data_IF_484251321254
#
_entry.id   IF_484251321254
#
_cell.length_a   1.000
_cell.length_b   1.000
_cell.length_c   1.000
_cell.angle_alpha   90.00
_cell.angle_beta   90.00
_cell.angle_gamma   90.00
#
_symmetry.space_group_name_H-M   'P 1'
#
loop_
_entity.id
_entity.type
_entity.pdbx_description
1 polymer ?
#
# COMPACT_ATOMS: atom_id res chain seq x y z
N UNK A 1 37.38 22.13 37.20
CA UNK A 1 36.02 22.35 37.46
C UNK A 1 35.71 23.32 36.45
N UNK A 2 34.80 24.04 36.00
CA UNK A 2 34.01 24.40 34.91
C UNK A 2 33.85 23.62 33.73
N UNK A 3 32.94 22.67 32.60
CA UNK A 3 31.64 23.53 32.69
C UNK A 3 30.81 24.22 31.34
N UNK A 4 30.64 23.32 30.60
CA UNK A 4 29.48 23.48 29.52
C UNK A 4 29.50 24.90 29.22
N UNK A 5 28.66 24.63 27.65
CA UNK A 5 27.93 24.46 27.24
C UNK A 5 28.05 24.76 25.79
N UNK A 6 27.46 23.32 24.82
CA UNK A 6 27.13 23.30 23.30
C UNK A 6 25.80 23.37 23.06
N UNK A 7 25.31 23.98 22.28
CA UNK A 7 23.50 24.58 22.25
C UNK A 7 23.62 23.46 20.76
N UNK A 8 22.72 22.23 21.04
CA UNK A 8 21.75 21.19 20.26
C UNK A 8 21.08 22.28 19.00
N UNK A 9 21.14 22.39 17.91
CA UNK A 9 19.77 23.06 17.27
C UNK A 9 19.06 21.98 16.91
N UNK A 10 18.02 22.23 17.33
CA UNK A 10 16.85 21.54 17.26
C UNK A 10 16.14 21.45 15.56
N UNK A 11 15.77 20.59 15.13
CA UNK A 11 15.56 20.64 13.92
C UNK A 11 13.23 20.67 13.74
N UNK A 12 13.01 21.79 13.84
CA UNK A 12 11.30 22.19 13.83
C UNK A 12 10.54 20.95 12.85
N UNK A 13 9.78 20.42 13.17
CA UNK A 13 8.62 20.65 11.74
C UNK A 13 8.36 21.50 10.74
N UNK A 14 8.57 22.04 9.72
CA UNK A 14 8.25 22.53 8.62
C UNK A 14 8.26 22.32 7.31
N UNK A 15 7.09 20.86 7.08
CA UNK A 15 6.50 21.26 5.78
C UNK A 15 4.75 20.41 5.93
N UNK A 16 4.19 21.07 5.66
CA UNK A 16 2.61 20.88 5.21
C UNK A 16 1.53 21.73 5.06
N UNK A 17 1.87 23.03 3.99
CA UNK A 17 1.06 23.63 4.09
C UNK A 17 0.61 24.48 2.97
N UNK A 18 0.64 23.65 1.66
CA UNK A 18 0.21 23.85 0.32
C UNK A 18 -0.83 22.82 -0.13
N UNK A 19 -1.69 22.12 0.55
CA UNK A 19 -3.17 21.67 -0.46
C UNK A 19 -4.27 22.26 0.40
N UNK A 20 -4.53 23.79 0.79
CA UNK A 20 -5.83 23.88 0.94
C UNK A 20 -6.21 24.63 0.05
N UNK A 21 -7.09 24.75 -0.79
CA UNK A 21 -7.36 25.39 -1.99
C UNK A 21 -7.62 24.68 -3.23
N UNK A 22 -9.08 23.39 -3.07
CA UNK A 22 -9.39 23.18 -4.40
C UNK A 22 -10.97 22.76 -4.09
N UNK A 23 -11.85 23.52 -3.39
CA UNK A 23 -13.15 22.69 -3.32
C UNK A 23 -14.07 24.26 -3.74
N UNK A 24 -15.11 24.60 -4.50
CA UNK A 24 -15.86 25.28 -5.14
C UNK A 24 -16.08 24.91 -6.10
N UNK A 25 -17.10 24.22 -6.47
CA UNK A 25 -18.53 24.64 -7.84
C UNK A 25 -18.71 23.13 -8.47
N UNK A 26 -19.54 22.72 -7.61
CA UNK A 26 -20.50 21.62 -8.95
C UNK A 26 -21.98 22.24 -8.15
N UNK A 27 -22.67 22.94 -8.70
CA UNK A 27 -23.61 23.17 -8.75
C UNK A 27 -24.68 22.53 -10.21
N UNK A 28 -24.87 21.76 -9.87
CA UNK A 28 -26.70 21.48 -10.67
C UNK A 28 -26.61 21.09 -11.77
N UNK A 29 -26.75 19.72 -12.57
CA UNK A 29 -27.37 19.42 -13.58
C UNK A 29 -28.73 18.16 -13.59
N UNK A 30 -29.77 18.77 -14.15
CA UNK A 30 -30.72 17.87 -13.94
C UNK A 30 -30.89 16.59 -14.94
N UNK A 31 -31.71 15.62 -14.48
CA UNK A 31 -32.16 14.77 -15.53
C UNK A 31 -33.14 15.01 -16.83
N UNK A 32 -32.38 14.35 -17.85
CA UNK A 32 -33.28 14.44 -18.90
C UNK A 32 -33.40 12.75 -19.64
N UNK A 33 -34.11 11.90 -19.27
CA UNK A 33 -35.16 11.25 -20.46
C UNK A 33 -34.05 10.36 -21.62
N UNK A 34 -34.72 9.17 -21.14
CA UNK A 34 -34.86 8.13 -22.17
C UNK A 34 -35.45 8.29 -23.77
N UNK A 35 -34.52 7.78 -24.45
CA UNK A 35 -35.36 6.94 -25.69
C UNK A 35 -34.41 5.66 -26.08
N UNK A 36 -35.39 4.71 -26.65
CA UNK A 36 -35.03 3.55 -26.88
C UNK A 36 -34.80 2.89 -28.23
N UNK A 37 -35.09 1.93 -28.47
CA UNK A 37 -34.72 1.18 -29.92
C UNK A 37 -33.18 1.35 -30.54
N UNK A 38 -33.05 0.33 -31.28
CA UNK A 38 -33.21 -1.51 -31.75
C UNK A 38 -31.95 -2.03 -31.84
N UNK A 39 -32.75 -3.41 -31.13
CA UNK A 39 -31.72 -4.13 -31.42
C UNK A 39 -31.22 -4.88 -32.83
N UNK A 40 -30.14 -5.44 -33.15
CA UNK A 40 -29.17 -6.52 -34.22
C UNK A 40 -28.33 -7.54 -33.59
N UNK A 41 -29.13 -8.46 -33.31
CA UNK A 41 -28.46 -9.95 -33.05
C UNK A 41 -29.08 -10.93 -34.39
N UNK A 42 -27.77 -11.08 -35.15
CA UNK A 42 -27.75 -12.62 -35.75
C UNK A 42 -26.60 -12.57 -37.14
N UNK A 43 -26.14 -13.85 -36.38
CA UNK A 43 -25.20 -14.40 -37.81
C UNK A 43 -23.99 -14.42 -37.90
N UNK A 44 -23.24 -15.00 -37.65
CA UNK A 44 -22.45 -16.28 -37.80
C UNK A 44 -21.79 -17.26 -37.59
N UNK A 45 -21.80 -18.21 -38.02
CA UNK A 45 -22.01 -19.74 -37.64
C UNK A 45 -20.79 -19.84 -38.66
N UNK A 46 -19.13 -20.75 -38.50
CA UNK A 46 -19.14 -21.85 -38.97
C UNK A 46 -17.70 -21.76 -40.45
N UNK A 47 -16.86 -22.81 -40.49
CA UNK A 47 -16.35 -22.63 -41.27
C UNK A 47 -15.06 -22.40 -41.21
N UNK A 48 -13.73 -22.36 -41.60
CA UNK A 48 -13.17 -23.91 -41.51
C UNK A 48 -11.55 -24.02 -41.17
N UNK A 49 -11.01 -25.24 -41.20
CA UNK A 49 -9.27 -25.03 -40.97
C UNK A 49 -8.19 -24.92 -41.86
N UNK A 50 -7.36 -24.70 -40.82
CA UNK A 50 -6.30 -24.95 -41.32
C UNK A 50 -5.13 -24.44 -40.01
N UNK A 51 -3.89 -25.05 -39.53
CA UNK A 51 -3.02 -25.54 -40.58
C UNK A 51 -2.09 -26.43 -39.57
N UNK A 52 -1.28 -27.64 -40.12
CA UNK A 52 -0.22 -28.30 -38.97
C UNK A 52 1.29 -27.87 -38.77
N UNK A 53 1.29 -27.63 -37.37
CA UNK A 53 3.15 -27.94 -37.51
C UNK A 53 3.61 -27.02 -36.57
N UNK A 54 4.73 -27.46 -35.92
CA UNK A 54 6.29 -27.29 -35.34
C UNK A 54 5.70 -27.03 -33.77
N UNK A 55 6.36 -27.52 -33.07
CA UNK A 55 7.74 -28.38 -32.82
C UNK A 55 8.71 -27.01 -32.34
N UNK A 56 8.30 -26.25 -31.50
CA UNK A 56 9.45 -25.46 -30.93
C UNK A 56 9.82 -25.87 -29.58
N UNK A 57 10.23 -26.73 -28.64
CA UNK A 57 10.88 -26.79 -26.91
C UNK A 57 11.32 -25.62 -27.22
N UNK A 58 10.35 -25.00 -25.73
CA UNK A 58 10.75 -24.09 -24.96
C UNK A 58 11.62 -25.30 -23.72
N UNK A 59 12.72 -25.22 -24.52
CA UNK A 59 13.40 -25.11 -22.97
C UNK A 59 13.50 -24.26 -21.80
N UNK A 60 12.41 -24.07 -20.71
CA UNK A 60 12.55 -23.50 -19.83
C UNK A 60 13.95 -23.30 -19.31
N UNK A 61 14.15 -22.01 -19.47
CA UNK A 61 15.55 -21.52 -18.21
C UNK A 61 14.71 -21.52 -16.63
N UNK A 62 14.68 -22.85 -16.28
CA UNK A 62 14.78 -22.83 -14.94
C UNK A 62 16.32 -22.10 -14.46
N UNK A 63 16.23 -21.01 -13.70
CA UNK A 63 16.68 -19.97 -13.45
C UNK A 63 16.29 -19.66 -12.10
N UNK A 64 16.26 -21.34 -11.11
CA UNK A 64 16.77 -20.90 -9.35
C UNK A 64 15.33 -20.09 -9.30
N UNK A 65 14.10 -20.22 -9.34
CA UNK A 65 12.58 -19.70 -8.94
C UNK A 65 12.73 -20.83 -7.65
N UNK A 66 13.50 -20.63 -6.64
CA UNK A 66 13.29 -21.93 -5.44
C UNK A 66 12.27 -21.01 -4.68
N UNK A 67 10.82 -21.14 -4.56
CA UNK A 67 9.76 -20.89 -3.47
C UNK A 67 10.32 -20.85 -2.22
N UNK A 68 11.57 -20.12 -1.93
CA UNK A 68 11.97 -19.67 -0.82
C UNK A 68 11.42 -18.30 -0.81
N UNK A 69 10.41 -18.61 1.04
CA UNK A 69 9.79 -17.40 1.67
C UNK A 69 11.00 -16.14 1.49
N UNK A 70 10.79 -14.89 1.25
CA UNK A 70 11.77 -13.61 1.26
C UNK A 70 12.20 -13.85 2.62
N UNK A 71 11.72 -13.90 3.55
CA UNK A 71 12.75 -13.93 4.69
C UNK A 71 13.76 -14.95 4.88
N UNK A 72 13.67 -15.82 4.12
CA UNK A 72 14.60 -16.96 4.60
C UNK A 72 16.10 -16.84 3.47
N UNK A 73 15.46 -15.94 2.42
CA UNK A 73 17.03 -15.45 1.79
C UNK A 73 17.89 -14.78 2.62
N UNK A 74 19.14 -15.23 2.63
CA UNK A 74 20.65 -14.47 3.43
C UNK A 74 20.40 -12.64 3.17
N UNK A 75 20.36 -12.49 4.06
CA UNK A 75 20.57 -10.94 4.31
C UNK A 75 21.24 -10.91 5.09
N UNK A 76 22.41 -8.92 5.02
CA UNK A 76 22.98 -8.86 6.13
C UNK A 76 22.51 -7.50 6.57
N UNK A 77 21.57 -6.74 6.31
CA UNK A 77 20.78 -5.92 6.23
C UNK A 77 19.27 -5.96 6.52
N UNK A 78 19.12 -4.77 7.69
CA UNK A 78 17.27 -4.54 7.90
C UNK A 78 17.11 -3.12 7.22
N UNK A 79 15.91 -3.10 6.28
CA UNK A 79 15.72 -1.87 6.26
C UNK A 79 14.18 -1.11 7.01
N UNK A 80 14.46 -0.29 7.54
CA UNK A 80 13.53 0.13 8.75
C UNK A 80 12.67 1.32 8.02
N UNK A 81 11.23 0.97 7.71
CA UNK A 81 10.49 1.95 7.07
C UNK A 81 9.64 2.03 8.35
N UNK A 82 9.60 4.02 8.06
CA UNK A 82 7.91 4.66 8.59
C UNK A 82 6.81 3.92 7.75
N UNK A 83 5.62 3.87 8.02
CA UNK A 83 4.56 3.86 7.43
C UNK A 83 3.63 4.54 7.68
N UNK A 84 3.06 5.44 7.04
CA UNK A 84 1.97 6.67 7.70
C UNK A 84 0.91 6.58 6.62
N UNK A 85 -0.17 6.74 7.25
CA UNK A 85 -1.51 6.92 6.15
C UNK A 85 -1.67 8.33 6.04
N UNK A 86 -1.76 8.69 4.67
CA UNK A 86 -2.02 9.98 4.85
C UNK A 86 -3.74 10.73 4.81
N UNK A 87 -3.79 12.21 5.39
CA UNK A 87 -4.87 12.39 4.99
C UNK A 87 -5.57 11.95 6.33
N UNK A 88 -5.38 11.25 7.27
CA UNK A 88 -5.75 10.93 8.27
C UNK A 88 -5.29 11.83 9.48
N UNK A 89 -6.15 12.50 10.48
CA UNK A 89 -5.54 13.11 11.73
C UNK A 89 -6.33 12.68 12.74
N UNK A 90 -5.54 12.47 14.41
CA UNK A 90 -4.06 12.05 14.56
C UNK A 90 -3.43 10.77 13.17
N UNK A 91 -2.12 10.92 13.19
CA UNK A 91 -1.60 10.45 12.11
C UNK A 91 -1.62 8.73 12.54
N UNK A 92 -2.37 7.88 12.03
CA UNK A 92 -2.14 6.41 11.78
C UNK A 92 -0.66 6.21 11.02
N UNK A 93 0.14 5.29 12.22
CA UNK A 93 1.35 5.53 11.62
C UNK A 93 2.02 3.64 12.04
N UNK A 94 2.76 2.95 11.83
CA UNK A 94 3.52 1.69 11.58
C UNK A 94 5.58 1.57 11.44
N UNK A 95 6.61 1.22 12.48
CA UNK A 95 7.67 1.30 12.23
C UNK A 95 7.99 -0.10 12.16
N UNK A 96 8.13 -0.60 10.72
CA UNK A 96 8.71 -1.95 10.80
C UNK A 96 10.08 -2.33 10.20
N UNK A 97 10.67 -3.06 10.48
CA UNK A 97 11.82 -3.78 9.92
C UNK A 97 11.70 -5.16 8.75
N UNK A 98 12.38 -4.79 7.73
CA UNK A 98 12.26 -5.62 6.70
C UNK A 98 13.46 -6.32 6.14
N UNK A 99 13.80 -7.49 5.62
CA UNK A 99 15.15 -7.84 5.15
C UNK A 99 15.12 -7.07 3.93
N UNK A 100 16.77 -6.45 3.44
CA UNK A 100 17.00 -5.88 2.42
C UNK A 100 16.45 -6.99 1.17
N UNK A 101 16.46 -8.34 0.88
CA UNK A 101 15.95 -9.05 -0.02
C UNK A 101 14.67 -8.85 -0.30
N UNK A 102 13.84 -8.43 0.59
CA UNK A 102 12.35 -8.26 -0.34
C UNK A 102 12.40 -7.43 -1.27
N UNK A 103 11.17 -7.64 -1.89
CA UNK A 103 10.54 -7.61 -3.56
C UNK A 103 9.86 -6.26 -2.58
N UNK A 104 9.11 -5.31 -4.09
CA UNK A 104 7.88 -4.34 -3.61
C UNK A 104 6.38 -5.37 -2.93
N UNK A 105 6.36 -6.95 -3.73
CA UNK A 105 5.09 -7.47 -3.22
C UNK A 105 5.19 -7.77 -1.53
N UNK A 106 6.51 -8.01 -1.36
CA UNK A 106 7.38 -8.85 -0.10
C UNK A 106 6.87 -7.65 1.04
N UNK A 107 6.85 -5.89 0.61
CA UNK A 107 6.92 -4.87 1.24
C UNK A 107 5.48 -4.58 1.44
N UNK A 108 4.72 -5.32 0.41
CA UNK A 108 3.02 -4.77 0.37
C UNK A 108 2.50 -6.24 1.30
N UNK A 109 2.81 -6.90 1.28
CA UNK A 109 2.44 -7.92 2.57
C UNK A 109 2.56 -7.69 3.32
N UNK A 110 3.80 -7.39 3.77
CA UNK A 110 4.17 -6.57 5.36
C UNK A 110 3.44 -5.16 5.78
N UNK A 111 2.89 -4.50 4.76
CA UNK A 111 2.07 -3.06 5.21
C UNK A 111 0.87 -3.93 5.07
N UNK A 112 0.12 -4.56 4.76
CA UNK A 112 -1.07 -5.30 4.74
C UNK A 112 -1.16 -6.18 6.45
N UNK A 113 -0.07 -6.61 6.39
CA UNK A 113 0.02 -6.99 8.01
C UNK A 113 0.27 -6.23 9.24
N UNK A 114 0.69 -4.98 8.92
CA UNK A 114 0.66 -4.14 9.88
C UNK A 114 -0.16 -3.21 9.71
N UNK A 115 -1.19 -2.36 8.72
CA UNK A 115 -2.20 -2.11 8.72
C UNK A 115 -3.66 -2.91 9.43
N UNK A 116 -3.50 -4.26 9.06
CA UNK A 116 -4.21 -5.70 9.79
C UNK A 116 -5.76 -4.97 8.53
N UNK A 117 -4.54 -5.41 7.66
CA UNK A 117 -5.90 -5.94 6.21
C UNK A 117 -5.68 -7.04 5.64
N UNK A 118 -6.37 -6.99 4.49
CA UNK A 118 -6.55 -8.71 4.31
C UNK A 118 -5.53 -8.56 2.87
N UNK A 119 -5.31 -7.75 1.57
CA UNK A 119 -4.88 -7.78 0.81
C UNK A 119 -5.52 -8.19 -0.59
N UNK A 120 -6.81 -8.01 -0.50
CA UNK A 120 -7.70 -8.22 -1.54
C UNK A 120 -7.84 -7.47 -2.77
N UNK A 121 -7.12 -5.91 -2.49
CA UNK A 121 -7.39 -4.91 -3.44
C UNK A 121 -6.16 -4.74 -4.15
N UNK A 122 -6.55 -3.88 -5.30
CA UNK A 122 -5.01 -3.39 -6.41
C UNK A 122 -4.21 -2.47 -5.62
N UNK A 123 -3.04 -2.41 -5.29
CA UNK A 123 -1.80 -1.82 -5.15
C UNK A 123 -1.05 -1.16 -6.19
N UNK A 124 -0.57 0.04 -5.83
CA UNK A 124 1.18 0.69 -6.38
C UNK A 124 1.85 1.00 -5.81
N UNK A 125 2.85 1.50 -5.66
CA UNK A 125 3.68 1.84 -5.08
C UNK A 125 4.18 2.93 -6.25
N UNK A 126 4.43 4.42 -6.17
CA UNK A 126 4.93 5.35 -6.78
C UNK A 126 6.34 5.59 -6.02
N UNK A 127 7.25 6.09 -7.16
CA UNK A 127 8.51 6.62 -6.56
C UNK A 127 9.63 7.07 -7.13
N UNK A 128 10.57 7.70 -7.02
CA UNK A 128 11.68 8.49 -7.92
C UNK A 128 12.65 7.12 -8.57
N UNK A 129 13.22 7.03 -9.78
CA UNK A 129 14.22 6.38 -9.86
C UNK A 129 15.44 7.36 -9.22
N UNK A 130 16.18 5.51 -8.22
CA UNK A 130 17.58 5.96 -7.69
C UNK A 130 18.52 6.78 -8.82
N UNK A 131 18.34 6.32 -9.90
CA UNK A 131 19.59 6.95 -11.29
C UNK A 131 19.02 8.23 -12.14
N UNK A 132 17.84 8.13 -12.63
CA UNK A 132 16.96 8.65 -13.79
C UNK A 132 16.36 9.99 -13.25
N UNK A 133 16.15 9.82 -11.97
CA UNK A 133 14.68 10.78 -11.31
C UNK A 133 13.33 10.97 -11.55
N UNK A 134 13.23 9.55 -12.63
CA UNK A 134 12.20 9.82 -13.19
C UNK A 134 11.28 8.77 -12.33
N UNK A 135 9.86 9.34 -12.10
CA UNK A 135 8.56 8.75 -11.61
C UNK A 135 8.62 6.83 -12.38
N UNK A 136 8.49 6.37 -11.44
CA UNK A 136 8.13 5.05 -11.66
C UNK A 136 7.05 4.18 -10.90
N UNK A 137 6.41 3.23 -11.46
CA UNK A 137 5.08 2.57 -10.98
C UNK A 137 5.44 1.29 -10.84
N UNK A 138 5.28 0.83 -9.95
CA UNK A 138 5.56 -0.60 -9.23
C UNK A 138 4.07 -1.06 -8.71
N UNK A 139 3.51 -2.48 -9.15
CA UNK A 139 2.86 -3.11 -8.88
C UNK A 139 2.36 -4.08 -9.58
N UNK A 140 0.82 -4.70 -9.61
CA UNK A 140 0.67 -6.17 -10.46
C UNK A 140 0.50 -5.25 -11.62
N UNK A 141 0.99 -5.98 -13.01
CA UNK A 141 1.02 -5.66 -14.26
C UNK A 141 -0.53 -5.97 -14.91
N UNK A 142 -1.11 -5.26 -15.07
CA UNK A 142 -2.43 -5.55 -16.12
C UNK A 142 -2.61 -4.98 -17.17
N UNK A 143 -3.04 -6.13 -18.48
CA UNK A 143 -3.34 -6.15 -19.79
C UNK A 143 -4.36 -4.88 -19.80
N UNK A 144 -5.29 -4.22 -18.91
CA UNK A 144 -5.77 -3.40 -19.66
C UNK A 144 -5.81 -2.36 -19.21
N UNK A 145 -4.31 -2.03 -18.16
CA UNK A 145 -4.09 -0.72 -18.35
C UNK A 145 -2.81 -0.33 -19.27
N UNK A 146 -3.05 0.07 -20.47
CA UNK A 146 -2.05 0.03 -21.59
C UNK A 146 -1.17 1.43 -21.54
N UNK A 147 -1.64 2.42 -20.67
CA UNK A 147 -1.14 3.87 -20.65
C UNK A 147 -0.04 4.05 -19.76
N UNK A 148 0.30 3.05 -19.07
CA UNK A 148 1.21 3.50 -18.40
C UNK A 148 2.17 2.04 -17.85
N UNK A 149 3.76 2.00 -18.07
CA UNK A 149 4.61 0.94 -17.64
C UNK A 149 4.64 0.87 -16.12
N UNK A 150 4.15 -0.37 -15.87
CA UNK A 150 3.97 -0.76 -14.20
C UNK A 150 4.86 -1.64 -14.43
N UNK A 151 5.85 -1.53 -13.20
CA UNK A 151 6.93 -2.59 -13.04
C UNK A 151 6.62 -3.55 -12.52
N UNK A 152 6.87 -4.80 -12.76
CA UNK A 152 6.18 -6.09 -11.43
C UNK A 152 6.84 -6.08 -10.23
N UNK A 153 6.15 -5.80 -9.16
CA UNK A 153 5.75 -5.90 -8.11
C UNK A 153 7.40 -7.28 -7.16
N UNK A 154 6.52 -8.44 -7.57
CA UNK A 154 7.31 -9.40 -7.19
C UNK A 154 8.30 -9.77 -7.91
N UNK A 155 9.10 -8.66 -8.90
CA UNK A 155 10.13 -9.04 -9.35
C UNK A 155 11.19 -7.43 -8.93
N UNK A 156 10.82 -6.59 -8.56
CA UNK A 156 11.65 -5.42 -8.26
C UNK A 156 12.04 -5.52 -6.70
N UNK A 157 13.00 -5.31 -6.51
CA UNK A 157 13.67 -5.77 -4.92
C UNK A 157 13.88 -4.30 -4.63
N UNK A 158 13.55 -3.94 -2.84
CA UNK A 158 13.29 -2.84 -2.67
C UNK A 158 14.60 -1.96 -2.37
N UNK A 159 15.66 -2.77 -2.56
CA UNK A 159 17.26 -2.64 -1.91
C UNK A 159 17.40 -1.85 -3.55
N UNK A 160 16.53 -1.84 -4.65
CA UNK A 160 17.41 -1.07 -5.71
C UNK A 160 16.34 0.57 -6.00
N UNK A 161 15.98 0.69 -5.21
CA UNK A 161 15.04 1.33 -5.07
C UNK A 161 15.56 2.71 -3.74
N UNK A 162 15.80 2.13 -2.98
CA UNK A 162 15.82 2.40 -1.09
C UNK A 162 17.19 2.17 -1.38
N UNK A 163 18.07 3.10 -1.56
CA UNK A 163 19.34 3.34 -1.44
C UNK A 163 20.04 4.08 -0.40
N UNK A 164 19.55 4.80 0.18
CA UNK A 164 19.83 5.70 1.15
C UNK A 164 18.68 5.98 1.79
N UNK A 165 19.05 6.48 3.13
CA UNK A 165 18.17 6.96 4.18
C UNK A 165 17.20 8.27 4.00
N UNK A 166 15.65 8.66 4.30
CA UNK A 166 14.86 9.36 3.88
C UNK A 166 14.53 9.69 2.24
N UNK A 167 14.69 8.63 1.31
CA UNK A 167 13.95 8.04 0.47
C UNK A 167 12.89 7.61 0.78
N UNK A 168 11.44 8.40 0.01
CA UNK A 168 10.11 7.89 0.13
C UNK A 168 9.34 7.06 -1.00
N UNK A 169 8.47 6.45 -0.96
CA UNK A 169 7.40 5.88 -2.15
C UNK A 169 5.78 6.17 -1.45
N UNK A 170 5.43 6.62 -2.48
CA UNK A 170 3.27 6.68 -2.29
C UNK A 170 3.49 5.24 -2.09
N UNK A 171 2.68 4.53 -1.67
CA UNK A 171 1.81 3.21 -1.70
C UNK A 171 0.26 3.64 -1.53
N UNK A 172 0.14 3.40 -2.63
CA UNK A 172 -1.98 3.55 -2.61
C UNK A 172 -2.55 1.49 -2.47
N UNK A 173 -2.89 1.90 -1.73
CA UNK A 173 -4.11 0.55 -1.50
C UNK A 173 -5.48 0.22 -1.66
N UNK A 174 -6.22 -1.01 -2.54
CA UNK A 174 -7.32 0.01 -3.00
C UNK A 174 -8.16 1.36 -4.03
N UNK A 175 -7.73 0.96 -4.63
CA UNK A 175 -7.97 1.64 -5.95
C UNK A 175 -9.74 2.42 -6.01
N UNK A 176 -10.43 1.65 -5.44
CA UNK A 176 -11.85 2.37 -4.94
C UNK A 176 -11.83 3.53 -4.07
N UNK A 177 -11.16 2.63 -2.68
CA UNK A 177 -10.95 3.62 -1.14
C UNK A 177 -9.80 4.42 -1.04
N UNK A 178 -9.03 4.87 -2.36
CA UNK A 178 -7.52 5.20 -1.96
C UNK A 178 -6.76 5.50 -1.24
N UNK A 179 -6.90 4.23 -0.16
CA UNK A 179 -5.72 4.49 0.52
C UNK A 179 -4.18 4.57 0.44
N UNK A 180 -3.68 5.56 0.35
CA UNK A 180 -2.10 6.14 0.00
C UNK A 180 -1.49 6.22 1.46
N UNK A 181 -0.61 6.07 1.20
CA UNK A 181 0.48 5.58 2.38
C UNK A 181 2.17 6.69 2.06
N UNK A 182 2.43 7.45 3.21
CA UNK A 182 4.07 7.38 2.88
C UNK A 182 4.81 6.38 3.46
N UNK A 183 5.35 5.48 2.26
CA UNK A 183 6.32 4.68 3.01
C UNK A 183 7.88 5.30 2.63
N UNK A 184 8.40 5.83 3.99
CA UNK A 184 9.68 6.35 4.09
C UNK A 184 10.69 5.34 4.79
N UNK A 185 12.20 5.32 3.76
CA UNK A 185 13.36 4.23 4.55
C UNK A 185 13.67 5.33 5.93
N UNK A 186 13.78 5.25 6.64
CA UNK A 186 14.32 6.04 8.16
C UNK A 186 15.51 5.27 8.55
N UNK A 187 15.98 4.51 8.35
CA UNK A 187 17.22 3.68 8.41
C UNK A 187 17.54 2.06 8.04
N UNK A 188 18.95 1.70 7.22
CA UNK A 188 19.26 0.64 6.89
C UNK A 188 20.26 -0.05 8.24
N UNK A 189 20.00 -0.80 8.69
CA UNK A 189 20.66 -1.63 9.73
C UNK A 189 21.08 -2.75 9.02
N UNK A 190 21.99 -2.99 9.88
CA UNK A 190 22.94 -4.52 10.52
C UNK A 190 21.87 -5.16 10.81
N UNK A 191 21.68 -6.57 10.01
CA UNK A 191 20.72 -7.86 10.73
C UNK A 191 20.91 -7.67 12.27
N UNK A 192 19.98 -7.80 13.22
CA UNK A 192 20.26 -8.34 14.56
C UNK A 192 20.03 -10.11 14.30
N UNK A 193 20.98 -10.87 14.76
CA UNK A 193 20.91 -12.29 14.95
C UNK A 193 20.13 -12.92 15.39
N UNK A 194 19.69 -12.31 16.73
CA UNK A 194 18.52 -12.51 17.72
C UNK A 194 16.78 -12.01 17.29
N UNK A 195 16.63 -11.83 16.31
CA UNK A 195 15.94 -11.02 15.77
C UNK A 195 14.70 -11.62 14.34
N UNK A 196 14.17 -12.10 14.81
CA UNK A 196 12.95 -12.44 13.66
C UNK A 196 12.61 -11.45 12.86
N UNK A 197 12.82 -11.81 11.54
CA UNK A 197 12.06 -10.49 10.27
C UNK A 197 10.96 -11.13 9.89
N UNK A 198 10.06 -10.75 8.79
CA UNK A 198 10.07 -8.71 9.41
C UNK A 198 9.05 -8.33 10.65
N UNK A 199 9.53 -7.82 10.95
CA UNK A 199 8.96 -7.28 12.97
C UNK A 199 8.83 -5.88 12.72
N UNK A 200 7.24 -5.61 13.33
CA UNK A 200 6.86 -4.35 13.69
C UNK A 200 7.56 -3.38 15.59
N UNK A 201 8.34 -2.84 15.25
CA UNK A 201 8.87 -1.94 16.57
C UNK A 201 7.82 -1.46 17.36
N UNK A 202 7.04 -0.47 16.13
CA UNK A 202 6.72 0.68 17.13
C UNK A 202 5.25 0.84 15.72
N UNK A 203 4.34 1.65 16.51
CA UNK A 203 2.80 2.60 15.82
C UNK A 203 1.96 3.25 16.58
N UNK A 204 1.41 3.65 15.90
CA UNK A 204 -0.01 4.53 16.69
C UNK A 204 -1.16 4.88 15.91
N UNK A 205 -2.41 4.00 16.88
CA UNK A 205 -4.07 3.99 16.30
C UNK A 205 -4.13 2.64 15.36
N UNK A 206 -5.65 2.38 15.76
CA UNK A 206 -6.02 1.33 14.83
C UNK A 206 -5.90 1.95 13.23
N UNK A 207 -5.96 1.07 12.22
CA UNK A 207 -5.93 1.52 10.59
C UNK A 207 -7.71 1.37 10.57
N UNK A 208 -7.82 2.14 9.66
CA UNK A 208 -9.35 1.99 8.93
C UNK A 208 -9.58 0.73 8.73
N UNK A 209 -10.88 0.19 8.87
CA UNK A 209 -11.21 -0.91 8.35
C UNK A 209 -11.36 -1.36 6.96
N UNK A 210 -11.01 -2.52 6.43
CA UNK A 210 -11.44 -2.88 5.04
C UNK A 210 -12.58 -2.58 4.96
N UNK A 211 -12.92 -1.80 3.69
CA UNK A 211 -14.19 -1.53 2.98
C UNK A 211 -15.03 -0.08 3.71
N UNK A 212 -14.59 0.48 4.54
CA UNK A 212 -15.11 1.18 4.98
C UNK A 212 -15.29 2.72 3.95
N UNK A 213 -15.27 2.43 3.16
CA UNK A 213 -15.06 4.09 2.17
C UNK A 213 -14.14 4.66 2.24
N UNK A 214 -13.10 4.52 2.49
CA UNK A 214 -11.78 5.56 2.14
C UNK A 214 -11.81 6.33 3.78
N UNK A 215 -11.28 7.39 3.24
CA UNK A 215 -11.11 8.49 4.21
C UNK A 215 -12.04 9.18 4.80
N UNK A 216 -12.91 9.35 3.62
CA UNK A 216 -14.22 9.90 4.37
C UNK A 216 -14.95 9.21 4.96
N UNK A 217 -15.62 7.85 4.54
CA UNK A 217 -16.23 6.81 5.37
C UNK A 217 -15.37 6.48 6.65
N UNK A 218 -14.06 6.47 7.27
CA UNK A 218 -13.70 6.53 8.57
C UNK A 218 -14.12 7.64 8.94
N UNK A 219 -13.99 9.17 8.52
CA UNK A 219 -14.57 10.01 9.41
C UNK A 219 -15.73 10.08 9.66
N UNK A 220 -16.53 9.66 8.97
CA UNK A 220 -17.94 9.13 9.43
C UNK A 220 -18.40 8.06 10.34
N UNK A 221 -17.34 6.95 10.20
CA UNK A 221 -17.20 5.83 11.22
C UNK A 221 -16.55 6.53 12.55
N UNK A 222 -15.65 7.09 12.98
CA UNK A 222 -15.00 7.70 14.39
C UNK A 222 -16.21 8.85 14.60
N UNK A 223 -16.97 10.00 13.54
CA UNK A 223 -18.28 10.74 14.39
C UNK A 223 -18.65 10.10 15.10
N UNK A 224 -19.42 8.23 14.64
CA UNK A 224 -20.58 7.58 15.08
C UNK A 224 -20.14 6.70 16.02
N UNK A 225 -18.87 7.07 16.13
CA UNK A 225 -18.15 6.07 17.64
C UNK A 225 -18.10 7.17 18.66
N UNK A 226 -18.10 8.38 18.36
CA UNK A 226 -17.98 9.27 19.17
C UNK A 226 -19.31 9.99 20.16
N UNK A 227 -20.48 9.52 18.78
CA UNK A 227 -22.02 10.22 19.18
C UNK A 227 -22.77 9.31 18.75
N UNK A 228 -23.34 8.11 19.43
CA UNK A 228 -23.57 6.72 18.61
C UNK A 228 -25.29 7.05 19.08
N UNK A 229 -25.91 8.07 19.76
CA UNK A 229 -27.18 7.95 19.20
C UNK A 229 -27.92 8.76 18.22
N UNK A 230 -27.55 8.61 17.13
CA UNK A 230 -28.27 8.95 15.93
C UNK A 230 -28.90 7.87 15.47
N UNK A 231 -29.95 7.83 14.31
CA UNK A 231 -30.34 6.45 13.94
C UNK A 231 -29.64 6.33 12.50
N UNK A 232 -28.74 7.14 11.95
CA UNK A 232 -27.12 7.14 11.26
C UNK A 232 -26.32 6.41 11.42
N UNK A 233 -26.18 6.53 12.97
CA UNK A 233 -24.88 5.95 13.17
C UNK A 233 -25.04 4.41 14.09
N UNK A 234 -26.88 3.81 13.81
CA UNK A 234 -26.74 2.50 14.22
C UNK A 234 -26.39 2.03 13.28
N UNK A 235 -26.86 1.93 12.11
CA UNK A 235 -26.49 1.13 10.77
C UNK A 235 -24.69 1.13 10.43
N UNK A 236 -24.25 2.06 11.05
CA UNK A 236 -22.46 2.31 10.48
C UNK A 236 -21.88 1.72 11.83
N UNK A 237 -22.26 1.60 12.98
CA UNK A 237 -22.05 0.73 14.24
C UNK A 237 -22.02 -0.74 14.18
N UNK A 238 -23.66 -0.95 13.90
CA UNK A 238 -23.98 -2.31 13.45
C UNK A 238 -23.11 -3.32 12.17
N UNK A 239 -22.37 -2.40 11.46
CA UNK A 239 -21.63 -2.50 10.35
C UNK A 239 -20.00 -2.54 10.78
N UNK A 240 -20.14 -1.84 11.50
CA UNK A 240 -18.48 -1.90 12.45
C UNK A 240 -18.26 -3.66 13.26
N UNK A 241 -18.87 -3.83 13.89
CA UNK A 241 -19.52 -4.58 14.66
C UNK A 241 -18.86 -4.23 16.38
N UNK A 242 -18.36 -4.81 17.27
CA UNK A 242 -17.79 -4.53 18.78
C UNK A 242 -16.51 -4.90 18.58
N UNK A 243 -15.62 -4.07 19.11
CA UNK A 243 -14.06 -4.24 19.64
C UNK A 243 -13.18 -3.11 19.15
N UNK A 244 -13.54 -2.56 17.97
CA UNK A 244 -13.33 -1.68 17.36
C UNK A 244 -12.79 -0.16 18.06
N UNK A 245 -11.39 -0.04 18.69
CA UNK A 245 -10.85 0.94 19.09
C UNK A 245 -9.76 2.12 18.47
N UNK A 246 -10.17 2.97 17.44
CA UNK A 246 -9.38 4.07 16.80
C UNK A 246 -7.85 4.54 17.39
N UNK A 247 -7.96 3.89 18.84
CA UNK A 247 -6.65 4.59 19.14
C UNK A 247 -5.45 3.59 19.40
N UNK A 248 -6.04 2.62 19.75
CA UNK A 248 -5.56 1.25 20.42
C UNK A 248 -4.71 0.43 19.05
N UNK A 249 -3.58 0.24 19.34
CA UNK A 249 -2.50 -0.54 18.80
C UNK A 249 -1.33 -1.09 19.61
N UNK A 250 -1.20 -2.54 19.32
CA UNK A 250 0.04 -3.05 20.40
C UNK A 250 0.84 -3.94 19.23
N UNK A 251 2.13 -3.13 19.14
CA UNK A 251 3.21 -3.75 17.35
C UNK A 251 3.00 -5.60 18.33
N UNK A 252 3.34 -5.74 19.23
CA UNK A 252 3.66 -7.35 19.76
C UNK A 252 2.25 -8.34 19.28
N UNK A 253 1.31 -7.67 19.24
CA UNK A 253 0.02 -8.57 18.13
C UNK A 253 0.27 -8.64 16.66
N UNK A 254 1.24 -8.25 16.01
CA UNK A 254 1.48 -8.01 15.02
C UNK A 254 1.47 -9.64 14.56
N UNK A 255 1.22 -10.19 13.26
CA UNK A 255 1.51 -11.38 13.18
C UNK A 255 2.02 -11.23 11.32
N UNK A 256 3.28 -11.57 10.89
CA UNK A 256 3.62 -11.55 9.46
C UNK A 256 2.94 -12.80 8.75
N UNK A 257 2.12 -12.66 7.56
CA UNK A 257 1.81 -13.83 7.24
C UNK A 257 2.83 -13.92 6.15
N UNK A 258 3.70 -14.96 5.82
CA UNK A 258 4.91 -15.74 4.93
C UNK A 258 3.81 -15.35 3.18
N UNK A 259 4.34 -14.29 2.63
CA UNK A 259 4.58 -14.33 1.07
C UNK A 259 4.71 -15.19 0.62
N UNK A 260 3.37 -16.05 0.08
CA UNK A 260 2.88 -16.53 -0.70
C UNK A 260 2.97 -15.94 -2.14
N UNK A 261 3.63 -16.71 -2.92
CA UNK A 261 3.72 -16.51 -4.73
C UNK A 261 2.78 -17.30 -5.38
#
# INVERSE_FOLDING_TARGET
>A
MNALSGGELGWEDTFDEEYGEYFEDVGGLKRGSKDPDDDDWAAARDDDDDDDGDDDGWEADDSDDSGVDASKRAFDSVYQFKITLKRIRPPIWRRIQVPETYTFHDLHVAIQDVMGWEGYHLHEFIMANPVTGLEMHIGTPSEDFDLQEILHDQKEMIARYFTMEKQSAEYTYDFGDDWKHRVLLEKILPKDEDATYPVCIKGKRACPPEDCGGVWGYEELLEALHDPDSAENEELLEWLGEGFDPEYFDAKAIYFRKSGR
#
